data_IF_948870087049
#
_entry.id   IF_948870087049
#
_cell.length_a   1.000
_cell.length_b   1.000
_cell.length_c   1.000
_cell.angle_alpha   90.00
_cell.angle_beta   90.00
_cell.angle_gamma   90.00
#
_symmetry.space_group_name_H-M   'P 1'
#
loop_
_entity.id
_entity.type
_entity.pdbx_description
1 polymer ?
#
# COMPACT_ATOMS: atom_id res chain seq x y z
N UNK A 1 -22.61 -10.61 7.98
CA UNK A 1 -22.39 -12.00 7.58
C UNK A 1 -23.83 -12.48 7.40
N UNK A 2 -23.96 -12.62 6.16
CA UNK A 2 -25.89 -13.55 5.97
C UNK A 2 -24.51 -15.09 5.34
N UNK A 3 -24.18 -15.87 6.39
CA UNK A 3 -23.59 -17.07 6.12
C UNK A 3 -24.83 -17.62 5.38
N UNK A 4 -25.11 -18.24 4.42
CA UNK A 4 -25.95 -18.92 3.52
C UNK A 4 -25.85 -19.86 2.94
N UNK A 5 -24.37 -20.66 3.46
CA UNK A 5 -23.60 -21.79 2.88
C UNK A 5 -24.40 -22.61 3.51
N UNK A 6 -24.90 -23.62 2.77
CA UNK A 6 -25.69 -24.93 3.67
C UNK A 6 -24.45 -26.13 2.93
N UNK A 7 -23.17 -25.88 3.98
CA UNK A 7 -22.16 -26.97 3.49
C UNK A 7 -22.35 -28.41 4.26
N UNK A 8 -22.63 -29.25 3.56
CA UNK A 8 -22.88 -30.90 4.34
C UNK A 8 -21.74 -31.17 5.51
N UNK A 9 -20.46 -29.88 5.14
CA UNK A 9 -19.31 -30.04 6.59
C UNK A 9 -19.46 -29.24 7.34
N UNK A 10 -19.23 -29.55 8.54
CA UNK A 10 -19.52 -29.13 9.90
C UNK A 10 -18.21 -27.30 9.70
N UNK A 11 -18.80 -26.55 9.88
CA UNK A 11 -17.57 -25.27 10.04
C UNK A 11 -16.63 -25.38 10.62
N UNK A 12 -15.21 -25.02 10.75
CA UNK A 12 -14.37 -24.81 11.26
C UNK A 12 -14.12 -24.23 12.88
N UNK A 13 -15.24 -22.97 12.57
CA UNK A 13 -15.08 -22.52 13.78
C UNK A 13 -16.14 -23.25 15.25
N UNK A 14 -16.80 -24.22 14.74
CA UNK A 14 -17.80 -24.84 15.52
C UNK A 14 -16.31 -26.18 16.01
N UNK A 15 -15.85 -26.71 15.53
CA UNK A 15 -14.84 -27.97 16.16
C UNK A 15 -13.98 -27.09 16.88
N UNK A 16 -13.19 -25.88 16.70
CA UNK A 16 -12.62 -25.07 17.32
C UNK A 16 -13.72 -24.76 19.16
N UNK A 17 -14.45 -24.30 18.83
CA UNK A 17 -15.50 -24.37 19.93
C UNK A 17 -15.60 -25.36 20.67
N UNK A 18 -16.02 -26.59 20.00
CA UNK A 18 -16.23 -28.05 20.58
C UNK A 18 -14.81 -28.35 20.78
N UNK A 19 -13.75 -28.10 20.75
CA UNK A 19 -12.30 -29.19 21.26
C UNK A 19 -12.48 -27.78 22.75
N UNK A 20 -12.55 -26.74 23.27
CA UNK A 20 -12.91 -26.31 24.19
C UNK A 20 -13.24 -26.91 25.56
N UNK A 21 -14.03 -27.36 25.32
CA UNK A 21 -15.33 -28.48 25.94
C UNK A 21 -15.04 -29.80 26.99
N UNK A 22 -13.64 -30.51 25.96
CA UNK A 22 -13.26 -31.76 26.03
C UNK A 22 -12.60 -31.74 27.49
N UNK A 23 -13.08 -33.39 27.98
CA UNK A 23 -12.36 -33.05 29.43
C UNK A 23 -10.94 -33.20 29.46
N UNK A 24 -10.42 -32.69 30.32
CA UNK A 24 -8.92 -31.84 30.86
C UNK A 24 -7.96 -33.64 30.96
N UNK A 25 -7.54 -33.73 30.30
CA UNK A 25 -6.60 -35.10 30.34
C UNK A 25 -4.99 -34.82 29.58
N UNK A 26 -4.43 -34.96 30.52
CA UNK A 26 -3.03 -35.55 29.63
C UNK A 26 -2.57 -34.91 28.15
N UNK A 27 -3.99 -35.84 27.55
CA UNK A 27 -3.83 -35.87 26.26
C UNK A 27 -4.41 -34.98 25.31
N UNK A 28 -5.48 -33.83 26.05
CA UNK A 28 -5.87 -33.27 25.71
C UNK A 28 -5.36 -32.03 25.68
N UNK A 29 -4.35 -31.81 26.91
CA UNK A 29 -3.11 -30.72 27.42
C UNK A 29 -2.01 -30.73 26.16
N UNK A 30 -1.66 -31.88 24.87
CA UNK A 30 -0.50 -32.18 24.37
C UNK A 30 -0.66 -30.94 23.34
N UNK A 31 0.15 -30.46 22.62
CA UNK A 31 0.17 -29.69 21.52
C UNK A 31 -0.47 -30.55 20.56
N UNK A 32 0.11 -31.85 20.30
CA UNK A 32 -0.50 -32.49 19.17
C UNK A 32 -1.60 -33.07 19.22
N UNK A 33 -2.56 -32.75 19.99
CA UNK A 33 -4.00 -33.10 20.18
C UNK A 33 -4.47 -31.49 19.66
N UNK A 34 -4.17 -30.52 19.43
CA UNK A 34 -4.59 -29.14 18.81
C UNK A 34 -4.96 -29.09 17.78
N UNK A 35 -6.13 -28.25 17.46
CA UNK A 35 -6.25 -28.76 16.09
C UNK A 35 -5.15 -28.00 14.93
N UNK A 36 -4.84 -28.13 14.06
CA UNK A 36 -4.02 -27.94 13.18
C UNK A 36 -3.87 -25.78 12.84
N UNK A 37 -5.32 -26.12 12.58
CA UNK A 37 -5.45 -24.46 12.04
C UNK A 37 -5.79 -23.33 13.37
N UNK A 38 -5.41 -23.79 14.45
CA UNK A 38 -5.91 -23.02 15.73
C UNK A 38 -4.82 -23.31 16.67
N UNK A 39 -3.65 -23.89 15.99
CA UNK A 39 -2.78 -23.82 16.80
C UNK A 39 -1.73 -22.86 16.16
N UNK A 40 -1.58 -21.91 17.32
CA UNK A 40 -0.66 -20.42 16.96
C UNK A 40 1.06 -21.15 16.61
N UNK A 41 1.42 -21.97 17.48
CA UNK A 41 2.72 -22.28 17.53
C UNK A 41 2.64 -22.99 16.57
N UNK A 42 1.90 -23.93 15.89
CA UNK A 42 2.00 -24.68 14.53
C UNK A 42 2.43 -23.86 13.59
N UNK A 43 1.14 -23.13 13.32
CA UNK A 43 1.40 -21.75 12.39
C UNK A 43 2.57 -21.12 12.17
N UNK A 44 3.10 -21.39 13.55
CA UNK A 44 4.64 -20.33 13.33
C UNK A 44 5.72 -21.07 13.14
N UNK A 45 5.77 -22.45 12.62
CA UNK A 45 6.52 -22.82 12.54
C UNK A 45 7.56 -22.83 10.70
N UNK A 46 9.03 -22.61 10.49
CA UNK A 46 9.11 -22.65 9.50
C UNK A 46 8.98 -23.20 8.42
N UNK A 47 8.41 -24.44 8.19
CA UNK A 47 7.58 -25.12 7.47
C UNK A 47 6.31 -24.62 6.75
N UNK A 48 5.71 -24.09 7.56
CA UNK A 48 4.19 -23.60 7.20
C UNK A 48 4.23 -21.87 7.14
N UNK A 49 5.16 -21.18 6.44
CA UNK A 49 5.63 -20.36 5.93
C UNK A 49 4.82 -20.00 4.35
N UNK A 50 4.83 -21.19 3.70
CA UNK A 50 3.79 -20.74 2.32
C UNK A 50 2.59 -20.68 2.78
N UNK A 51 2.08 -21.47 3.92
CA UNK A 51 0.44 -21.13 4.51
C UNK A 51 0.60 -19.79 4.95
N UNK A 52 1.14 -18.76 5.37
CA UNK A 52 1.14 -17.71 6.10
C UNK A 52 1.57 -16.83 5.38
N UNK A 53 2.12 -16.75 3.66
CA UNK A 53 2.12 -16.09 2.66
C UNK A 53 0.80 -16.28 2.27
N UNK A 54 0.45 -17.21 2.26
CA UNK A 54 -0.88 -17.17 1.31
C UNK A 54 -2.09 -16.10 2.44
N UNK A 55 -1.87 -16.39 3.66
CA UNK A 55 -3.19 -15.81 4.05
C UNK A 55 -2.87 -14.62 4.48
N UNK A 56 -1.30 -13.72 4.00
CA UNK A 56 -0.90 -12.42 4.08
C UNK A 56 -1.64 -12.09 2.86
N UNK A 57 -1.74 -12.58 1.85
CA UNK A 57 -2.31 -12.58 0.33
C UNK A 57 -3.78 -12.59 0.49
N UNK A 58 -4.12 -13.37 0.89
CA UNK A 58 -5.89 -13.87 1.59
C UNK A 58 -6.48 -12.42 2.06
N UNK A 59 -6.22 -12.22 3.23
CA UNK A 59 -6.81 -11.76 4.45
C UNK A 59 -7.37 -10.21 3.61
N UNK A 60 -6.23 -9.00 2.94
CA UNK A 60 -6.50 -8.30 2.87
C UNK A 60 -7.39 -7.96 1.48
N UNK A 61 -7.28 -9.02 0.31
CA UNK A 61 -7.88 -9.18 -0.44
C UNK A 61 -9.73 -9.34 -0.30
N UNK A 62 -9.78 -10.38 0.41
CA UNK A 62 -11.10 -10.47 0.61
C UNK A 62 -11.85 -9.60 1.81
N UNK A 63 -11.26 -8.65 2.48
CA UNK A 63 -11.99 -7.81 3.44
C UNK A 63 -11.98 -6.69 2.71
N UNK A 64 -10.96 -6.24 1.46
CA UNK A 64 -10.99 -5.32 0.75
C UNK A 64 -12.35 -5.28 -0.07
N UNK A 65 -12.74 -6.92 -0.69
CA UNK A 65 -13.14 -7.14 -1.86
C UNK A 65 -14.72 -7.17 -0.77
N UNK A 66 -15.04 -7.49 0.03
CA UNK A 66 -16.06 -7.62 0.95
C UNK A 66 -16.59 -5.73 0.80
N UNK A 67 -15.79 -4.93 1.28
CA UNK A 67 -15.51 -3.68 1.72
C UNK A 67 -16.19 -2.83 -0.19
N UNK A 68 -16.36 -3.96 -1.07
CA UNK A 68 -16.43 -3.17 -2.61
C UNK A 68 -15.39 -2.51 -3.32
N UNK A 69 -13.96 -2.60 -2.41
CA UNK A 69 -12.52 -1.16 -2.89
C UNK A 69 -12.42 -1.98 -4.41
N UNK A 70 -12.75 -1.26 -5.43
CA UNK A 70 -12.24 -1.79 -6.87
C UNK A 70 -11.46 -1.39 -7.56
N UNK A 71 -10.62 0.19 -6.66
CA UNK A 71 -9.29 0.73 -7.81
C UNK A 71 -8.73 1.28 -6.21
N UNK A 72 -7.59 1.62 -5.94
CA UNK A 72 -6.61 2.77 -4.96
C UNK A 72 -5.88 3.50 -5.68
N UNK A 73 -5.87 4.65 -4.60
CA UNK A 73 -4.43 5.54 -5.11
C UNK A 73 -3.32 5.48 -4.06
N UNK A 74 -2.29 5.46 -4.63
CA UNK A 74 -1.19 4.29 -4.33
C UNK A 74 -0.33 5.84 -3.33
N UNK A 75 -0.11 6.31 -2.66
CA UNK A 75 0.67 7.25 -1.79
C UNK A 75 1.97 6.61 -0.70
N UNK A 76 3.00 6.70 -1.51
CA UNK A 76 4.46 6.31 -1.26
C UNK A 76 5.50 7.77 -0.72
N UNK A 77 6.43 7.81 0.41
CA UNK A 77 6.47 8.81 0.83
C UNK A 77 7.14 9.25 2.02
N UNK A 78 8.08 9.77 2.55
CA UNK A 78 9.10 9.94 3.96
C UNK A 78 7.93 9.70 5.13
N UNK A 79 8.32 8.62 6.01
CA UNK A 79 7.74 8.47 7.05
C UNK A 79 7.84 9.99 8.43
N UNK A 80 9.37 10.28 8.07
CA UNK A 80 9.91 11.26 8.61
C UNK A 80 9.73 13.10 8.35
N UNK A 81 8.89 13.72 7.38
CA UNK A 81 8.08 14.79 7.02
C UNK A 81 7.36 15.04 8.25
N UNK A 82 7.68 16.01 8.71
CA UNK A 82 7.12 16.53 9.52
C UNK A 82 5.09 17.22 9.15
N UNK A 83 3.96 17.15 9.41
CA UNK A 83 3.09 18.26 9.69
C UNK A 83 3.86 19.70 9.41
N UNK A 84 3.29 20.53 8.69
CA UNK A 84 4.00 21.62 9.13
C UNK A 84 3.70 22.37 10.36
N UNK A 85 3.04 22.16 11.13
CA UNK A 85 2.96 22.71 12.69
C UNK A 85 3.83 22.53 13.34
N UNK A 86 4.44 21.15 12.80
CA UNK A 86 5.66 20.39 13.28
C UNK A 86 6.77 20.66 12.44
N UNK A 87 6.73 21.74 12.00
CA UNK A 87 7.88 22.22 10.94
C UNK A 87 9.53 22.34 12.05
N UNK A 88 9.22 22.59 12.80
CA UNK A 88 10.20 23.43 13.52
C UNK A 88 10.90 22.10 14.26
N UNK A 89 9.98 21.09 14.50
CA UNK A 89 10.78 19.74 15.67
C UNK A 89 11.42 18.72 14.36
N UNK A 90 11.41 19.09 12.94
CA UNK A 90 12.47 18.31 11.68
C UNK A 90 14.03 18.06 12.23
N UNK A 91 14.44 17.54 12.12
CA UNK A 91 15.91 16.95 12.43
C UNK A 91 16.78 17.75 11.37
N UNK A 92 16.46 18.47 10.18
CA UNK A 92 17.34 19.18 9.35
C UNK A 92 16.55 20.27 8.56
N UNK A 93 17.40 21.26 8.05
CA UNK A 93 16.72 21.85 7.64
C UNK A 93 15.52 21.79 6.27
N UNK A 94 16.09 20.77 5.35
CA UNK A 94 16.21 20.17 4.02
C UNK A 94 14.66 19.23 4.75
N UNK A 95 14.80 18.65 5.92
CA UNK A 95 13.69 18.03 5.77
C UNK A 95 12.60 19.36 6.57
N UNK A 96 12.49 19.84 7.37
CA UNK A 96 12.00 21.00 7.49
C UNK A 96 11.08 21.58 6.06
N UNK A 97 12.08 21.69 5.12
CA UNK A 97 11.38 22.30 3.91
C UNK A 97 10.69 21.43 3.07
N UNK A 98 10.59 19.85 2.90
CA UNK A 98 10.39 18.96 2.92
C UNK A 98 8.41 18.94 3.07
N UNK A 99 8.17 19.71 4.61
CA UNK A 99 6.91 19.90 5.45
C UNK A 99 5.58 19.99 4.60
N UNK A 100 6.02 21.13 3.28
CA UNK A 100 5.04 21.51 2.26
C UNK A 100 4.18 20.38 1.47
N UNK A 101 5.20 19.41 1.68
CA UNK A 101 4.69 17.87 0.77
C UNK A 101 3.56 17.28 1.60
N UNK A 102 3.63 17.43 3.06
CA UNK A 102 2.37 16.82 3.99
C UNK A 102 1.06 17.48 3.51
N UNK A 103 1.06 18.94 3.42
CA UNK A 103 -0.27 19.70 2.47
C UNK A 103 -0.24 18.90 1.47
N UNK A 104 0.77 18.77 0.78
CA UNK A 104 -0.10 18.56 -1.19
C UNK A 104 -0.57 16.88 -0.76
N UNK A 105 0.03 16.04 -0.33
CA UNK A 105 -0.28 14.89 0.02
C UNK A 105 -1.98 15.18 0.66
N UNK A 106 -2.38 15.49 1.60
CA UNK A 106 -3.37 16.13 2.31
C UNK A 106 -4.51 16.31 1.39
N UNK A 107 -4.27 17.21 0.34
CA UNK A 107 -4.82 18.00 -0.27
C UNK A 107 -5.40 17.24 -1.86
N UNK A 108 -4.02 16.62 -2.15
CA UNK A 108 -4.40 15.33 -3.21
C UNK A 108 -5.11 14.49 -2.70
N UNK A 109 -4.81 14.09 -1.52
CA UNK A 109 -5.65 12.66 -1.16
C UNK A 109 -7.13 12.96 -1.13
N UNK A 110 -7.52 14.79 -0.16
CA UNK A 110 -8.99 14.86 0.51
C UNK A 110 -9.77 15.22 -1.33
N UNK A 111 -8.97 15.47 -2.59
CA UNK A 111 -9.34 15.92 -3.55
C UNK A 111 -9.73 14.61 -4.59
N UNK A 112 -8.91 13.72 -4.53
CA UNK A 112 -9.19 11.91 -4.83
C UNK A 112 -10.28 11.92 -4.78
N UNK A 113 -10.40 11.99 -2.95
CA UNK A 113 -11.44 11.07 -1.84
C UNK A 113 -12.69 11.63 -2.31
N UNK A 114 -12.99 12.82 -2.65
CA UNK A 114 -14.10 13.46 -3.11
C UNK A 114 -14.85 13.09 -4.21
N UNK A 115 -13.50 12.37 -5.47
CA UNK A 115 -14.03 12.22 -6.38
C UNK A 115 -14.48 10.43 -6.31
N UNK A 116 -13.68 10.00 -5.04
CA UNK A 116 -13.60 8.72 -4.97
C UNK A 116 -15.52 8.09 -4.53
N UNK A 117 -15.72 9.11 -3.80
CA UNK A 117 -17.13 9.40 -3.64
C UNK A 117 -18.04 9.32 -4.38
N UNK A 118 -17.92 9.28 -5.67
CA UNK A 118 -18.96 9.22 -6.69
C UNK A 118 -19.26 8.29 -7.10
N UNK A 119 -18.30 6.80 -6.55
CA UNK A 119 -18.53 5.40 -6.93
C UNK A 119 -18.58 4.88 -5.55
N UNK A 120 -19.21 5.81 -4.66
CA UNK A 120 -19.72 5.68 -2.86
C UNK A 120 -18.51 4.97 -2.44
N UNK A 121 -16.87 5.53 -2.39
CA UNK A 121 -15.59 5.20 -2.20
C UNK A 121 -15.59 4.02 -2.31
N UNK A 122 -15.32 3.31 -3.49
CA UNK A 122 -14.97 1.71 -4.18
C UNK A 122 -14.03 1.89 -5.02
N UNK A 123 -14.08 3.25 -5.68
CA UNK A 123 -12.83 3.40 -6.78
C UNK A 123 -11.95 4.75 -6.29
N UNK A 124 -10.55 5.01 -6.58
CA UNK A 124 -9.70 5.83 -6.21
C UNK A 124 -9.25 6.01 -4.65
N UNK A 125 -9.97 4.72 -4.09
CA UNK A 125 -9.52 4.62 -2.24
C UNK A 125 -8.21 5.00 -2.19
N UNK A 126 -8.25 5.84 -1.05
CA UNK A 126 -6.87 6.23 -0.49
C UNK A 126 -5.68 5.19 -0.08
N UNK A 127 -4.52 4.60 -0.47
CA UNK A 127 -3.69 3.73 -0.12
C UNK A 127 -2.30 3.91 0.64
N UNK A 128 -1.67 4.33 1.86
CA UNK A 128 -0.37 4.36 2.65
C UNK A 128 -0.21 3.10 2.90
N UNK A 129 1.38 3.15 3.33
CA UNK A 129 1.81 2.42 4.24
C UNK A 129 1.24 2.25 5.59
N UNK A 130 0.36 3.27 5.96
CA UNK A 130 -0.54 3.47 7.50
C UNK A 130 0.74 4.24 8.49
N UNK A 131 2.13 4.59 8.37
CA UNK A 131 2.98 5.39 8.98
C UNK A 131 2.88 6.52 9.38
N UNK A 132 3.48 7.45 9.74
CA UNK A 132 3.51 8.52 10.15
C UNK A 132 4.00 9.66 8.55
N UNK A 133 3.90 11.19 8.62
CA UNK A 133 4.30 11.56 7.35
C UNK A 133 3.79 11.37 6.43
N UNK A 134 4.00 11.35 5.11
CA UNK A 134 3.20 11.58 3.96
C UNK A 134 2.00 10.84 4.08
N UNK A 135 2.37 9.60 4.57
CA UNK A 135 1.42 8.39 4.36
C UNK A 135 -0.07 8.80 5.51
N UNK A 136 0.47 9.51 6.74
CA UNK A 136 -0.56 9.94 7.62
C UNK A 136 -1.42 11.18 6.70
N UNK A 137 -0.71 11.78 6.33
CA UNK A 137 -1.40 12.90 5.67
C UNK A 137 -2.21 12.53 4.38
N UNK A 138 -1.82 11.40 3.75
CA UNK A 138 -2.93 11.05 2.84
C UNK A 138 -3.95 10.24 3.49
N UNK A 139 -4.08 9.50 4.77
CA UNK A 139 -4.71 8.89 5.38
C UNK A 139 -5.55 10.05 6.16
N UNK A 140 -5.07 10.97 6.57
CA UNK A 140 -5.93 12.33 7.10
C UNK A 140 -6.74 13.09 6.06
N UNK A 141 -6.07 13.16 4.64
CA UNK A 141 -6.80 13.48 3.92
C UNK A 141 -8.46 13.40 3.44
N UNK A 142 -8.02 11.88 3.22
CA UNK A 142 -9.07 11.09 3.10
C UNK A 142 -10.28 11.33 4.03
N UNK A 143 -9.92 11.08 5.61
CA UNK A 143 -10.82 11.41 6.50
C UNK A 143 -11.22 13.00 6.30
N UNK A 144 -10.63 14.07 5.90
CA UNK A 144 -11.64 15.23 6.07
C UNK A 144 -12.25 15.46 4.94
N UNK A 145 -11.83 14.65 3.51
CA UNK A 145 -13.47 14.57 2.76
C UNK A 145 -14.39 13.25 2.93
N UNK A 146 -14.52 12.42 4.24
CA UNK A 146 -15.11 12.20 5.03
C UNK A 146 -15.62 10.68 3.97
N UNK A 147 -14.41 10.13 3.16
CA UNK A 147 -14.04 8.72 2.87
C UNK A 147 -13.21 7.66 3.81
N UNK A 148 -13.00 6.70 3.25
CA UNK A 148 -12.49 5.70 3.69
C UNK A 148 -10.75 5.93 3.11
N UNK A 149 -10.01 5.04 4.28
CA UNK A 149 -8.20 5.02 3.25
C UNK A 149 -7.93 3.66 4.28
N UNK A 150 -7.32 3.19 3.31
CA UNK A 150 -6.76 1.98 3.55
C UNK A 150 -4.96 1.84 3.85
N UNK A 151 -4.57 1.26 5.10
CA UNK A 151 -2.97 1.08 5.45
C UNK A 151 -2.66 0.03 5.96
N UNK A 152 -1.47 -0.19 4.95
CA UNK A 152 -1.23 -1.54 4.66
C UNK A 152 0.83 -1.20 5.20
N UNK A 153 0.14 -1.50 6.49
CA UNK A 153 1.40 -1.37 8.24
C UNK A 153 2.31 -2.48 7.70
N UNK A 154 3.82 -2.80 8.36
CA UNK A 154 4.48 -3.85 8.65
C UNK A 154 5.22 -3.51 9.85
N UNK A 155 5.48 -5.12 10.47
CA UNK A 155 5.89 -5.65 11.51
C UNK A 155 7.25 -4.79 11.75
N UNK A 156 7.55 -4.19 12.56
CA UNK A 156 8.92 -3.66 12.60
C UNK A 156 9.50 -3.78 13.88
N UNK A 157 10.91 -3.64 14.07
CA UNK A 157 11.16 -4.10 15.23
C UNK A 157 10.93 -3.01 16.54
N UNK A 158 10.88 -1.64 16.33
CA UNK A 158 10.25 -0.53 16.80
C UNK A 158 8.92 -0.41 16.54
N UNK A 159 8.03 -0.48 17.39
CA UNK A 159 6.81 -0.43 16.89
C UNK A 159 6.41 1.12 16.66
N UNK A 160 5.72 1.84 15.30
CA UNK A 160 5.07 2.18 14.87
C UNK A 160 3.75 2.04 14.94
N UNK A 161 3.04 2.65 15.97
CA UNK A 161 1.17 2.62 15.89
C UNK A 161 0.63 2.99 14.41
N UNK A 162 0.07 2.03 13.85
CA UNK A 162 -0.73 3.12 12.66
C UNK A 162 -1.00 4.25 12.83
N UNK A 163 -1.04 5.30 11.65
CA UNK A 163 -1.79 6.66 12.07
C UNK A 163 -3.62 6.49 12.50
N UNK A 164 -4.07 7.29 13.40
CA UNK A 164 -5.06 7.22 13.57
C UNK A 164 -6.10 7.60 12.15
N UNK A 165 -5.66 7.99 11.21
CA UNK A 165 -6.59 8.48 10.04
C UNK A 165 -6.76 7.23 9.23
N UNK A 166 -6.40 6.35 9.75
CA UNK A 166 -6.75 4.76 8.66
C UNK A 166 -8.06 4.52 9.18
N UNK A 167 -8.83 3.89 7.86
CA UNK A 167 -10.23 3.66 8.65
C UNK A 167 -9.55 2.31 9.14
N UNK A 168 -10.63 2.21 10.57
CA UNK A 168 -10.19 0.86 11.28
C UNK A 168 -10.37 -0.69 10.50
N UNK A 169 -11.03 -0.82 10.30
CA UNK A 169 -11.12 -1.96 9.08
C UNK A 169 -10.85 -2.45 7.84
N UNK A 170 -9.95 -1.30 7.44
CA UNK A 170 -9.13 -1.56 6.46
C UNK A 170 -7.46 -1.30 6.78
N UNK A 171 -7.34 -1.08 8.04
CA UNK A 171 -5.64 -1.09 8.64
C UNK A 171 -5.58 -2.78 8.98
N UNK A 172 -4.51 -3.05 7.65
CA UNK A 172 -3.76 -4.36 7.32
C UNK A 172 -2.68 -3.97 8.08
N UNK A 173 -1.93 -5.45 8.67
CA UNK A 173 -0.39 -5.36 9.12
C UNK A 173 0.17 -6.69 9.03
N UNK A 174 1.29 -6.50 8.25
CA UNK A 174 1.93 -7.58 7.33
C UNK A 174 3.30 -7.86 7.85
N UNK A 175 4.07 -9.03 8.02
CA UNK A 175 4.87 -9.65 8.15
C UNK A 175 6.24 -9.61 7.29
N UNK A 176 5.68 -10.10 5.67
CA UNK A 176 6.27 -10.01 4.22
C UNK A 176 5.85 -9.13 3.56
N UNK A 177 7.39 -8.53 3.43
CA UNK A 177 7.68 -7.22 3.18
C UNK A 177 7.23 -7.34 1.08
N UNK A 178 7.22 -8.68 0.45
CA UNK A 178 7.03 -8.91 -0.67
C UNK A 178 5.38 -8.97 -1.00
N UNK A 179 4.60 -9.02 0.16
CA UNK A 179 3.13 -9.44 0.03
C UNK A 179 2.31 -8.12 0.54
N UNK A 180 3.21 -7.44 1.04
CA UNK A 180 2.78 -6.10 1.31
C UNK A 180 2.58 -5.01 -0.23
N UNK A 181 4.26 -5.61 -0.76
CA UNK A 181 4.63 -4.83 -2.16
C UNK A 181 3.36 -4.99 -3.33
N UNK A 182 2.80 -6.22 -3.21
CA UNK A 182 2.33 -6.72 -4.21
C UNK A 182 0.50 -5.85 -3.78
N UNK A 183 0.09 -6.33 -2.20
CA UNK A 183 -1.29 -5.45 -2.21
C UNK A 183 -1.12 -3.75 -2.58
N UNK A 184 -0.35 -2.82 -2.54
CA UNK A 184 -0.37 -1.34 -2.90
C UNK A 184 -0.41 -1.55 -4.69
N UNK A 185 -0.29 -2.47 -5.44
CA UNK A 185 -0.16 -2.28 -6.64
C UNK A 185 -1.55 -3.19 -7.60
N UNK A 186 -1.74 -4.58 -6.41
CA UNK A 186 -3.01 -5.13 -7.02
C UNK A 186 -4.46 -4.11 -7.63
N UNK A 187 -4.47 -3.34 -7.19
CA UNK A 187 -5.42 -2.35 -6.99
C UNK A 187 -5.22 -0.55 -8.21
N UNK A 188 -3.91 -0.99 -8.21
CA UNK A 188 -3.65 0.43 -8.55
C UNK A 188 -4.07 1.38 -9.52
N UNK A 189 -4.63 2.66 -9.33
CA UNK A 189 -5.07 3.44 -10.98
C UNK A 189 -4.18 4.26 -10.86
N UNK A 190 -3.36 4.66 -9.47
CA UNK A 190 -2.64 5.84 -9.87
C UNK A 190 -1.14 5.32 -8.60
N UNK A 191 0.03 6.10 -9.05
CA UNK A 191 1.01 5.53 -7.52
C UNK A 191 1.59 7.21 -7.72
N UNK A 192 1.46 7.59 -6.82
CA UNK A 192 1.88 9.12 -6.31
C UNK A 192 2.92 9.26 -5.31
N UNK A 193 4.32 9.44 -5.47
CA UNK A 193 5.72 9.29 -4.72
C UNK A 193 6.08 10.79 -4.43
N UNK A 194 5.68 10.68 -3.34
CA UNK A 194 6.38 12.24 -2.35
C UNK A 194 8.09 11.86 -2.28
N UNK A 195 8.27 13.18 -1.36
CA UNK A 195 9.85 13.15 -1.27
C UNK A 195 9.99 11.78 -0.16
N UNK A 196 11.06 11.02 -0.37
CA UNK A 196 11.26 9.98 0.67
C UNK A 196 12.71 9.42 0.87
N UNK A 197 12.90 8.36 1.74
CA UNK A 197 14.06 7.61 1.85
C UNK A 197 14.06 5.83 1.23
N UNK A 198 14.68 5.10 1.84
CA UNK A 198 14.66 4.30 0.78
C UNK A 198 13.31 3.01 0.74
N UNK A 199 12.71 3.19 1.61
CA UNK A 199 11.32 2.28 1.20
C UNK A 199 10.73 3.23 -0.41
N UNK A 200 10.96 4.32 0.30
CA UNK A 200 10.00 5.28 -0.84
C UNK A 200 10.54 4.86 -2.16
N UNK A 201 12.08 4.57 -2.52
CA UNK A 201 13.07 4.17 -3.61
C UNK A 201 12.83 3.23 -4.20
N UNK A 202 12.29 1.99 -3.11
CA UNK A 202 12.40 0.64 -3.23
C UNK A 202 10.93 -0.01 -3.72
N UNK A 203 9.71 0.74 -3.30
CA UNK A 203 8.37 0.73 -4.09
C UNK A 203 8.24 1.78 -5.54
N UNK A 204 9.03 3.19 -5.22
CA UNK A 204 8.88 3.50 -6.92
C UNK A 204 10.13 2.46 -7.84
N UNK A 205 11.10 2.10 -7.75
CA UNK A 205 11.70 1.59 -8.74
C UNK A 205 11.24 0.17 -8.82
N UNK A 206 10.29 -0.63 -7.80
CA UNK A 206 9.57 -1.59 -8.04
C UNK A 206 8.18 -1.69 -9.02
N UNK A 207 7.64 -0.40 -8.90
CA UNK A 207 6.48 -0.11 -9.77
C UNK A 207 7.14 0.17 -11.31
N UNK A 208 7.63 1.01 -11.22
CA UNK A 208 8.54 1.38 -12.58
C UNK A 208 9.26 0.11 -13.50
N UNK A 209 10.19 -0.35 -12.73
CA UNK A 209 10.56 -1.87 -13.24
C UNK A 209 9.08 -3.45 -13.87
N UNK A 210 7.90 -3.38 -12.80
CA UNK A 210 6.84 -3.82 -13.20
C UNK A 210 6.11 -3.40 -14.30
N UNK A 211 6.23 -2.08 -14.91
CA UNK A 211 5.24 -1.46 -15.91
C UNK A 211 6.58 -1.25 -17.13
N UNK A 212 7.52 -1.56 -16.88
CA UNK A 212 8.97 -1.28 -17.83
C UNK A 212 8.55 -2.30 -18.45
N UNK A 213 8.51 -3.59 -17.91
CA UNK A 213 8.88 -5.16 -17.42
C UNK A 213 7.24 -5.66 -18.43
N UNK A 214 6.44 -5.02 -18.42
CA UNK A 214 4.80 -5.35 -18.67
C UNK A 214 4.32 -6.53 -17.75
N UNK A 215 4.62 -6.56 -16.83
CA UNK A 215 4.45 -7.50 -15.73
C UNK A 215 3.55 -6.79 -14.68
N UNK A 216 2.84 -5.53 -14.95
CA UNK A 216 2.09 -4.48 -14.46
C UNK A 216 1.43 -3.60 -15.96
N UNK A 217 -0.09 -3.51 -15.43
CA UNK A 217 -0.66 -2.26 -16.47
C UNK A 217 0.30 -1.17 -16.31
N UNK A 218 0.36 0.04 -17.39
CA UNK A 218 0.72 1.58 -16.95
C UNK A 218 -0.15 1.93 -16.09
N UNK A 219 -0.04 2.66 -15.52
CA UNK A 219 -0.87 3.47 -14.49
C UNK A 219 -0.17 4.70 -14.53
N UNK A 220 -0.15 6.01 -14.04
CA UNK A 220 0.40 7.23 -13.67
C UNK A 220 1.08 7.02 -12.70
N UNK A 221 2.53 7.42 -12.55
CA UNK A 221 3.48 7.58 -11.78
C UNK A 221 4.08 8.90 -11.67
N UNK A 222 3.76 9.57 -10.50
CA UNK A 222 4.11 10.80 -10.10
C UNK A 222 4.27 11.14 -9.10
N UNK A 223 5.86 12.15 -9.85
CA UNK A 223 6.75 12.17 -8.77
C UNK A 223 6.69 13.35 -8.11
N UNK A 224 6.29 13.91 -7.29
CA UNK A 224 6.28 14.92 -6.54
C UNK A 224 7.53 15.48 -5.98
N UNK A 225 7.71 17.32 -6.23
CA UNK A 225 8.78 17.75 -6.10
C UNK A 225 10.26 17.63 -7.20
N UNK A 226 10.57 17.70 -8.43
CA UNK A 226 10.82 17.34 -9.44
C UNK A 226 12.62 17.49 -8.78
N UNK A 227 13.15 18.52 -8.26
CA UNK A 227 14.01 19.36 -7.62
C UNK A 227 14.83 18.22 -6.72
N UNK A 228 13.61 17.71 -6.25
CA UNK A 228 14.22 16.17 -4.63
C UNK A 228 14.66 15.45 -5.44
N UNK A 229 14.41 15.00 -7.33
CA UNK A 229 14.20 13.90 -7.06
C UNK A 229 15.53 13.81 -7.83
N UNK A 230 15.27 15.09 -8.83
CA UNK A 230 16.64 15.41 -10.09
C UNK A 230 18.41 15.48 -9.26
N UNK A 231 17.78 15.81 -7.49
CA UNK A 231 19.55 15.70 -7.05
C UNK A 231 20.00 14.61 -6.74
N UNK A 232 19.15 13.22 -6.71
CA UNK A 232 19.18 12.28 -5.88
C UNK A 232 19.33 10.89 -6.90
N UNK A 233 18.65 11.23 -7.83
CA UNK A 233 18.78 10.72 -9.39
C UNK A 233 18.87 11.34 -10.56
N UNK A 234 20.61 10.97 -11.11
CA UNK A 234 20.33 11.47 -12.94
C UNK A 234 19.78 10.06 -13.38
N UNK A 235 18.95 10.41 -13.95
CA UNK A 235 17.57 9.80 -15.00
C UNK A 235 18.44 9.53 -16.48
N UNK A 236 18.97 11.04 -16.72
CA UNK A 236 19.29 10.75 -18.00
C UNK A 236 20.34 9.87 -18.18
N UNK A 237 21.38 10.00 -17.38
CA UNK A 237 22.56 9.10 -16.85
C UNK A 237 22.37 7.63 -17.08
N UNK A 238 20.90 7.19 -16.79
CA UNK A 238 20.11 5.79 -16.91
C UNK A 238 20.26 4.96 -18.08
N UNK A 239 19.94 6.23 -18.97
CA UNK A 239 19.83 5.89 -20.27
C UNK A 239 20.23 5.94 -20.94
N UNK A 240 21.09 6.87 -21.16
CA UNK A 240 22.41 7.40 -21.74
C UNK A 240 23.55 5.99 -21.24
N UNK A 241 23.50 5.42 -20.29
CA UNK A 241 24.13 4.19 -20.22
C UNK A 241 24.01 3.21 -20.63
N UNK A 242 22.83 3.19 -21.41
CA UNK A 242 22.06 1.59 -22.07
C UNK A 242 21.38 1.39 -21.23
N UNK A 243 21.31 1.48 -19.85
CA UNK A 243 20.76 0.24 -18.64
C UNK A 243 19.10 0.68 -18.72
N UNK A 244 18.70 1.54 -19.17
CA UNK A 244 17.21 1.77 -19.81
C UNK A 244 17.07 2.32 -21.18
N UNK A 245 15.75 2.28 -21.37
CA UNK A 245 15.56 2.70 -23.03
C UNK A 245 15.42 4.50 -22.73
N UNK A 246 15.29 5.10 -23.54
CA UNK A 246 14.77 6.55 -23.36
C UNK A 246 13.35 6.05 -23.21
N UNK A 247 12.19 5.50 -24.09
CA UNK A 247 10.78 5.99 -23.88
C UNK A 247 10.65 5.41 -22.54
N UNK A 248 11.39 4.66 -21.41
CA UNK A 248 11.60 4.29 -20.00
C UNK A 248 10.77 5.90 -19.28
N UNK A 249 11.77 6.45 -19.56
CA UNK A 249 11.61 8.28 -19.28
C UNK A 249 10.17 8.64 -19.03
N UNK A 250 9.15 8.26 -19.75
CA UNK A 250 7.79 8.74 -20.36
C UNK A 250 7.10 7.67 -19.27
N UNK A 251 8.15 6.99 -18.41
CA UNK A 251 7.02 6.15 -17.49
C UNK A 251 6.70 7.10 -16.02
N UNK A 252 6.82 7.64 -15.78
CA UNK A 252 6.45 9.15 -14.86
C UNK A 252 6.62 10.15 -14.94
N UNK A 253 6.03 10.86 -14.46
CA UNK A 253 5.81 12.75 -14.80
C UNK A 253 5.80 13.30 -13.41
N UNK A 254 6.75 14.30 -13.43
CA UNK A 254 7.19 15.26 -12.06
C UNK A 254 6.20 16.16 -11.92
N UNK A 255 5.10 16.48 -10.33
CA UNK A 255 4.46 17.33 -10.13
C UNK A 255 4.87 17.93 -8.98
N UNK A 256 4.24 19.60 -8.58
CA UNK A 256 4.84 20.08 -7.65
C UNK A 256 3.13 20.45 -6.82
N UNK A 257 2.09 20.02 -7.41
CA UNK A 257 1.25 20.37 -6.82
C UNK A 257 0.07 19.01 -6.80
N UNK A 258 -1.04 18.94 -5.77
CA UNK A 258 -1.96 18.11 -5.83
C UNK A 258 -2.89 18.48 -7.33
N UNK A 259 -3.36 19.26 -7.87
CA UNK A 259 -3.88 19.82 -8.79
C UNK A 259 -3.17 19.15 -10.12
N UNK A 260 -2.01 19.77 -10.09
CA UNK A 260 -1.47 19.46 -11.50
C UNK A 260 -1.05 17.62 -11.44
N UNK A 261 -0.90 17.34 -10.10
CA UNK A 261 -1.16 15.43 -10.55
C UNK A 261 -2.61 15.36 -10.58
N UNK A 262 -3.48 15.94 -10.07
CA UNK A 262 -4.99 15.65 -10.45
C UNK A 262 -4.97 15.50 -12.20
N UNK A 263 -4.33 16.55 -12.85
CA UNK A 263 -4.62 16.91 -14.34
C UNK A 263 -3.48 15.50 -14.94
N UNK A 264 -2.64 15.27 -14.22
CA UNK A 264 -1.47 14.42 -14.95
C UNK A 264 -2.57 13.22 -14.67
N UNK A 265 -2.86 12.29 -13.98
CA UNK A 265 -3.74 11.27 -13.81
C UNK A 265 -5.23 11.30 -15.19
N UNK A 266 -5.77 12.37 -14.81
CA UNK A 266 -6.90 12.58 -16.28
C UNK A 266 -6.59 12.37 -17.44
N UNK A 267 -5.01 13.03 -17.53
CA UNK A 267 -4.64 13.15 -18.94
C UNK A 267 -3.13 12.15 -19.30
N UNK A 268 -3.62 11.05 -18.88
CA UNK A 268 -2.27 9.97 -18.71
C UNK A 268 -2.49 9.44 -19.90
N UNK A 269 -1.22 9.27 -20.92
CA UNK A 269 -1.42 8.33 -22.15
C UNK A 269 -1.14 6.65 -22.05
N UNK A 270 -1.95 5.91 -22.46
CA UNK A 270 -1.43 5.00 -22.06
C UNK A 270 -2.00 3.94 -21.04
N UNK A 271 -2.72 4.79 -20.35
CA UNK A 271 -3.49 3.91 -18.88
C UNK A 271 -4.05 2.78 -18.93
N UNK A 272 -3.83 1.59 -18.24
CA UNK A 272 -4.48 0.47 -18.63
C UNK A 272 -3.93 -0.47 -19.39
N UNK A 273 -2.91 -0.19 -20.37
CA UNK A 273 -2.06 -0.76 -21.37
C UNK A 273 -1.09 -1.59 -20.80
N UNK A 274 -0.61 -2.43 -21.62
CA UNK A 274 0.46 -3.65 -21.03
C UNK A 274 1.76 -3.31 -22.39
N UNK A 275 2.93 -3.62 -22.26
CA UNK A 275 3.98 -2.87 -23.00
C UNK A 275 3.44 -4.19 -23.49
N UNK A 276 3.62 -3.92 -24.83
CA UNK A 276 3.66 -5.56 -25.89
C UNK A 276 4.94 -5.91 -26.43
N UNK A 277 5.57 -4.92 -26.65
CA UNK A 277 7.51 -4.70 -26.85
C UNK A 277 7.90 -4.09 -25.48
N UNK A 278 8.88 -4.46 -25.29
CA UNK A 278 9.76 -3.87 -24.38
C UNK A 278 11.19 -2.95 -25.01
N UNK A 279 10.80 -1.77 -25.45
CA UNK A 279 12.04 -0.96 -25.84
C UNK A 279 13.19 -1.29 -25.66
N UNK A 280 13.78 -1.44 -26.92
CA UNK A 280 15.17 -1.76 -26.57
C UNK A 280 16.00 -3.46 -26.11
N UNK A 281 15.03 -3.75 -26.90
CA UNK A 281 14.97 -5.29 -26.06
C UNK A 281 14.26 -6.11 -27.26
#
# INVERSE_FOLDING_TARGET
MKDDKKSPFRDAGTDRQATEQVPDTPQTRAPAYKLAFADEDFLCRDELRSVRLQLELLKPELIMDERGIESTIVLFGGARIPEPANKSSARTKTLADLSKYYDQAREFARVMTEKSMKSYGKEDVIVTGGGPGVMEAGNRGAMDAGGASIGLNIVLPHEQAPNEYVTPDLCFNFHYFAIRKIHFLMRAKAICVFPGGFGTLDETFEALTLIQTGRMQRVPVLLFGRQFWENIINWNALSEAGTISAEDLDLFRFVETAEEAIDAIENWDGAGERRGQIPGR
#
